data_IF_567859224573
#
_entry.id   IF_567859224573
#
_cell.length_a   1.000
_cell.length_b   1.000
_cell.length_c   1.000
_cell.angle_alpha   90.00
_cell.angle_beta   90.00
_cell.angle_gamma   90.00
#
_symmetry.space_group_name_H-M   'P 1'
#
loop_
_entity.id
_entity.type
_entity.pdbx_description
1 polymer ?
#
# COMPACT_ATOMS: atom_id res chain seq x y z
N UNK A 1 5.68 5.54 6.64
CA UNK A 1 5.19 3.87 7.49
C UNK A 1 3.72 3.98 6.74
N UNK A 2 3.02 2.91 6.35
CA UNK A 2 1.56 3.45 5.42
C UNK A 2 0.39 2.65 6.34
N UNK A 3 -1.08 2.66 6.31
CA UNK A 3 -1.72 1.87 6.85
C UNK A 3 -3.08 1.56 5.52
N UNK A 4 -3.14 0.43 5.99
CA UNK A 4 -4.22 -0.32 4.80
C UNK A 4 -5.43 0.74 5.26
N UNK A 5 -6.14 1.23 4.48
CA UNK A 5 -7.69 1.80 4.87
C UNK A 5 -8.57 0.92 4.23
N UNK A 6 -8.66 0.28 2.99
CA UNK A 6 -10.14 -0.60 2.47
C UNK A 6 -9.03 -1.53 1.69
N UNK A 7 -10.32 -2.72 1.55
CA UNK A 7 -9.28 -3.74 0.49
C UNK A 7 -10.48 -3.90 -0.03
N UNK A 8 -10.63 -3.99 -1.62
CA UNK A 8 -11.23 -4.20 -2.77
C UNK A 8 -10.86 -5.50 -3.48
N UNK A 9 -11.31 -6.85 -3.36
CA UNK A 9 -10.34 -7.87 -4.54
C UNK A 9 -8.77 -7.65 -4.33
N UNK A 10 -8.78 -7.20 -5.04
CA UNK A 10 -7.16 -7.46 -5.34
C UNK A 10 -6.50 -6.02 -5.02
N UNK A 11 -7.12 -5.13 -5.40
CA UNK A 11 -7.01 -3.31 -4.92
C UNK A 11 -7.21 -3.38 -3.20
N UNK A 12 -5.68 -2.67 -2.84
CA UNK A 12 -5.59 -2.32 -1.77
C UNK A 12 -5.42 -0.61 -1.90
N UNK A 13 -6.27 0.05 -0.45
CA UNK A 13 -6.18 1.28 -0.46
C UNK A 13 -4.77 1.54 1.08
N UNK A 14 -3.78 2.35 0.56
CA UNK A 14 -3.01 2.31 1.54
C UNK A 14 -2.95 3.83 1.75
N UNK A 15 -2.94 4.36 3.44
CA UNK A 15 -3.05 5.90 3.42
C UNK A 15 -1.04 5.97 4.10
N UNK A 16 -0.65 6.99 3.10
CA UNK A 16 0.62 7.54 3.91
C UNK A 16 1.02 8.32 4.55
N UNK A 17 1.48 9.09 5.37
CA UNK A 17 1.91 10.31 5.88
C UNK A 17 2.35 10.90 4.93
N UNK A 18 2.25 12.49 5.34
CA UNK A 18 2.64 13.29 4.23
C UNK A 18 4.24 13.33 3.84
N UNK A 19 4.85 13.62 2.71
CA UNK A 19 6.05 13.47 2.49
C UNK A 19 6.64 11.52 2.48
N UNK A 20 5.51 10.78 2.73
CA UNK A 20 6.10 9.38 2.65
C UNK A 20 5.53 8.58 2.01
N UNK A 21 4.54 9.56 0.31
CA UNK A 21 3.86 8.68 -0.38
C UNK A 21 4.76 8.21 -1.45
N UNK A 22 5.22 6.96 -1.84
CA UNK A 22 5.92 6.26 -2.73
C UNK A 22 5.27 6.43 -3.79
N UNK A 23 6.66 6.51 -4.89
CA UNK A 23 6.22 6.61 -6.39
C UNK A 23 5.32 5.95 -7.06
N UNK A 24 4.40 5.97 -7.94
CA UNK A 24 4.15 5.09 -8.99
C UNK A 24 4.69 4.22 -9.61
N UNK A 25 4.50 2.84 -9.47
CA UNK A 25 5.46 1.81 -9.70
C UNK A 25 6.43 1.09 -8.71
N UNK A 26 6.32 1.93 -7.86
CA UNK A 26 6.97 0.86 -6.52
C UNK A 26 6.35 0.04 -6.19
N UNK A 27 7.14 -0.90 -5.10
CA UNK A 27 6.71 -2.10 -4.24
C UNK A 27 6.63 -1.39 -3.23
N UNK A 28 5.41 -1.92 -2.69
CA UNK A 28 5.13 -1.90 -1.16
C UNK A 28 4.79 -3.35 -0.05
N UNK A 29 6.28 -3.51 0.55
CA UNK A 29 6.15 -5.02 1.05
C UNK A 29 5.13 -4.72 2.43
N UNK A 30 3.98 -5.91 2.23
CA UNK A 30 2.97 -6.09 3.31
C UNK A 30 3.60 -6.61 3.89
N UNK A 31 4.00 -6.83 5.17
CA UNK A 31 4.02 -8.51 6.47
C UNK A 31 2.39 -8.81 6.84
N UNK A 32 2.35 -9.97 6.88
CA UNK A 32 0.96 -10.83 6.76
C UNK A 32 1.16 -11.16 8.85
N UNK A 33 -0.30 -11.33 9.08
CA UNK A 33 0.17 -11.97 11.03
C UNK A 33 0.30 -13.29 10.63
N UNK A 34 0.27 -14.62 9.71
CA UNK A 34 0.93 -15.29 9.95
C UNK A 34 2.10 -15.51 9.33
N UNK A 35 3.32 -14.28 9.31
CA UNK A 35 4.70 -14.02 8.39
C UNK A 35 4.50 -14.57 7.46
N UNK A 36 3.77 -14.65 6.52
CA UNK A 36 4.08 -13.64 4.79
C UNK A 36 4.37 -12.78 4.64
N UNK A 37 4.40 -12.58 3.24
CA UNK A 37 4.88 -11.39 3.02
C UNK A 37 3.73 -10.95 1.55
N UNK A 38 3.05 -10.16 1.85
CA UNK A 38 2.34 -9.75 0.15
C UNK A 38 2.90 -8.71 -0.47
N UNK A 39 3.21 -8.59 -1.45
CA UNK A 39 4.07 -7.56 -2.56
C UNK A 39 2.88 -7.12 -3.11
N UNK A 40 2.84 -5.56 -3.34
CA UNK A 40 1.71 -5.10 -3.98
C UNK A 40 2.33 -3.86 -5.03
N UNK A 41 1.98 -3.40 -6.00
CA UNK A 41 2.46 -2.29 -6.64
C UNK A 41 1.63 -0.78 -6.50
N UNK A 42 2.38 0.45 -6.42
CA UNK A 42 1.30 1.47 -6.17
C UNK A 42 0.90 1.81 -7.57
N UNK A 43 -0.14 1.50 -7.98
CA UNK A 43 -0.96 1.86 -9.37
C UNK A 43 -1.21 3.20 -9.95
N UNK A 44 -1.53 3.90 -8.33
CA UNK A 44 -2.07 5.06 -8.66
C UNK A 44 -2.18 6.10 -7.28
N UNK A 45 -1.57 7.02 -7.25
CA UNK A 45 -1.87 8.37 -5.96
C UNK A 45 -3.61 8.72 -6.20
N UNK A 46 -4.27 8.19 -5.49
CA UNK A 46 -5.22 8.89 -4.84
C UNK A 46 -4.98 10.16 -3.94
N UNK A 47 -5.36 11.28 -4.71
CA UNK A 47 -5.29 12.26 -3.63
C UNK A 47 -6.35 12.19 -2.35
N UNK A 48 -5.67 13.15 -1.17
CA UNK A 48 -7.19 13.28 -0.36
C UNK A 48 -7.77 14.59 -0.82
#
# INVERSE_FOLDING_TARGET
MGKITQIIGAVIDIKFTEGNLPEINSAINIKTNDGGRLVVEVAQHLGD
#
